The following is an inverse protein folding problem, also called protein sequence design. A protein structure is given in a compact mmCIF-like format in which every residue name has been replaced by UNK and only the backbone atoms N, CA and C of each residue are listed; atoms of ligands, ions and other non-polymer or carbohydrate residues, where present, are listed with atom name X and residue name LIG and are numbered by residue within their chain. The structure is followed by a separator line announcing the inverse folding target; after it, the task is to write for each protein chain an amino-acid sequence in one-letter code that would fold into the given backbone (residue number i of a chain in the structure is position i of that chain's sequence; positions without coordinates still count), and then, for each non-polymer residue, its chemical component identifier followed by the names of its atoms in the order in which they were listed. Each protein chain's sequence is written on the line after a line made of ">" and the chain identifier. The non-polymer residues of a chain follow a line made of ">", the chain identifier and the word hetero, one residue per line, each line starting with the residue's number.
data_IF_738242643333
#
_entry.id   IF_738242643333
#
_cell.length_a   1.000
_cell.length_b   1.000
_cell.length_c   1.000
_cell.angle_alpha   90.00
_cell.angle_beta   90.00
_cell.angle_gamma   90.00
#
_symmetry.space_group_name_H-M   'P 1'
#
loop_
_entity.id
_entity.type
_entity.pdbx_description
1 polymer ?
#
# COMPACT_ATOMS: atom_id res chain seq x y z
N UNK A 1 -47.54 0.43 11.97
CA UNK A 1 -46.62 0.16 11.19
C UNK A 1 -46.43 -0.65 9.72
N UNK A 2 -45.61 0.51 8.51
CA UNK A 2 -45.50 0.53 7.56
C UNK A 2 -44.02 0.00 7.58
N UNK A 3 -44.18 -1.57 6.88
CA UNK A 3 -43.10 -2.51 6.97
C UNK A 3 -42.16 -1.60 5.76
N UNK A 4 -41.24 -1.37 6.44
CA UNK A 4 -40.22 -0.74 5.16
C UNK A 4 -39.72 -1.57 4.20
N UNK A 5 -40.46 -1.93 3.09
CA UNK A 5 -39.69 -3.13 1.98
C UNK A 5 -38.79 -3.10 1.38
N UNK A 6 -37.68 -4.16 2.03
CA UNK A 6 -36.54 -3.96 2.00
C UNK A 6 -36.43 -4.23 0.24
N UNK A 7 -36.19 -2.86 -0.64
CA UNK A 7 -35.72 -2.79 -1.63
C UNK A 7 -34.51 -3.18 -2.07
N UNK A 8 -33.95 -4.49 -2.10
CA UNK A 8 -32.45 -4.58 -2.71
C UNK A 8 -32.61 -4.13 -3.99
N UNK A 9 -31.94 -2.91 -3.87
CA UNK A 9 -31.68 -2.13 -5.11
C UNK A 9 -30.13 -2.75 -5.62
N UNK A 10 -29.96 -3.15 -6.77
CA UNK A 10 -29.26 -4.01 -7.23
C UNK A 10 -27.87 -3.53 -7.10
N UNK A 11 -26.69 -3.51 -6.71
CA UNK A 11 -25.42 -2.73 -6.31
C UNK A 11 -25.34 -1.84 -7.40
N UNK A 12 -24.85 -0.86 -7.72
CA UNK A 12 -24.40 0.06 -8.81
C UNK A 12 -23.26 -0.57 -9.50
N UNK A 13 -23.15 -0.72 -10.82
CA UNK A 13 -21.87 -0.95 -11.77
C UNK A 13 -20.77 -0.09 -11.04
N UNK A 14 -20.64 1.22 -10.61
CA UNK A 14 -19.43 1.42 -9.80
C UNK A 14 -19.18 1.20 -8.52
N UNK A 15 -20.19 0.93 -7.74
CA UNK A 15 -19.89 0.04 -6.37
C UNK A 15 -19.33 -1.46 -6.64
N UNK A 16 -19.76 -2.00 -7.31
CA UNK A 16 -19.37 -3.75 -8.08
C UNK A 16 -17.87 -3.46 -8.59
N UNK A 17 -17.18 -2.68 -9.37
CA UNK A 17 -16.21 -1.97 -10.17
C UNK A 17 -14.88 -1.69 -8.78
N UNK A 18 -15.54 -1.16 -7.81
CA UNK A 18 -15.07 -0.84 -6.58
C UNK A 18 -14.65 -1.54 -5.88
N UNK A 19 -15.71 -2.41 -5.54
CA UNK A 19 -14.97 -3.97 -4.86
C UNK A 19 -14.55 -4.91 -5.34
N UNK A 20 -13.87 -4.79 -6.60
CA UNK A 20 -13.70 -6.19 -7.91
C UNK A 20 -12.28 -5.24 -7.91
N UNK A 21 -11.80 -3.90 -7.95
CA UNK A 21 -10.63 -3.46 -7.40
C UNK A 21 -10.04 -3.97 -6.37
N UNK A 22 -10.75 -3.75 -5.09
CA UNK A 22 -10.11 -3.97 -3.74
C UNK A 22 -9.81 -5.18 -3.69
N UNK A 23 -10.83 -6.21 -4.31
CA UNK A 23 -10.45 -7.74 -4.13
C UNK A 23 -9.69 -7.87 -5.00
N UNK A 24 -9.30 -7.84 -6.18
CA UNK A 24 -8.84 -8.30 -7.15
C UNK A 24 -6.97 -7.66 -6.77
N UNK A 25 -6.48 -6.75 -6.14
CA UNK A 25 -5.37 -6.21 -5.80
C UNK A 25 -4.61 -7.09 -5.15
N UNK A 26 -4.73 -7.97 -3.51
CA UNK A 26 -4.21 -8.94 -2.96
C UNK A 26 -3.93 -10.17 -3.71
N UNK A 27 -4.67 -10.55 -4.55
CA UNK A 27 -4.65 -11.43 -5.56
C UNK A 27 -3.74 -11.36 -6.71
N UNK A 28 -3.74 -9.98 -7.53
CA UNK A 28 -2.64 -9.69 -7.96
C UNK A 28 -2.77 -10.80 -9.65
N UNK A 29 -1.53 -11.51 -9.80
CA UNK A 29 -1.40 -12.67 -11.27
C UNK A 29 -2.66 -13.57 -10.75
N UNK A 30 -2.18 -13.64 -9.76
CA UNK A 30 -3.10 -15.44 -9.74
C UNK A 30 -4.56 -15.60 -10.19
N UNK A 31 -5.03 -14.29 -10.76
CA UNK A 31 -6.48 -14.69 -11.80
C UNK A 31 -6.25 -13.70 -13.58
N UNK A 32 -4.65 -14.06 -13.35
CA UNK A 32 -4.11 -12.93 -14.78
C UNK A 32 -4.36 -14.37 -15.95
N UNK A 33 -4.85 -13.70 -17.00
CA UNK A 33 -5.05 -14.78 -17.93
C UNK A 33 -3.06 -15.21 -18.36
N UNK A 34 -3.14 -15.99 -18.74
CA UNK A 34 -1.33 -16.26 -19.57
C UNK A 34 -1.65 -16.22 -20.66
N UNK A 35 -2.08 -15.42 -21.45
CA UNK A 35 -1.48 -14.37 -22.49
C UNK A 35 -1.24 -13.26 -22.01
N UNK A 36 -1.39 -12.72 -20.74
CA UNK A 36 -1.67 -11.02 -20.49
C UNK A 36 0.23 -11.57 -20.07
N UNK A 37 0.56 -10.28 -20.12
CA UNK A 37 2.63 -10.08 -19.93
C UNK A 37 2.20 -9.89 -18.59
N UNK A 38 3.49 -10.66 -18.25
CA UNK A 38 3.35 -10.88 -16.29
C UNK A 38 3.39 -9.74 -15.80
N UNK A 39 4.41 -8.58 -15.76
CA UNK A 39 3.86 -7.06 -15.03
C UNK A 39 2.72 -6.70 -14.96
N UNK A 40 1.62 -7.17 -15.96
CA UNK A 40 0.37 -6.63 -16.17
C UNK A 40 -0.58 -7.38 -15.09
N UNK A 41 -1.28 -6.38 -14.05
CA UNK A 41 -2.08 -7.10 -13.08
C UNK A 41 -3.56 -6.89 -13.57
N UNK A 42 -4.10 -8.09 -13.16
CA UNK A 42 -5.75 -8.06 -13.89
C UNK A 42 -6.44 -6.94 -13.02
N UNK A 43 -6.53 -6.46 -11.62
CA UNK A 43 -7.34 -5.46 -11.60
C UNK A 43 -7.00 -3.97 -12.66
N UNK A 44 -5.90 -3.59 -13.15
CA UNK A 44 -5.16 -2.85 -14.38
C UNK A 44 -6.98 -2.94 -15.67
N UNK A 45 -7.00 -3.71 -15.80
CA UNK A 45 -8.33 -3.82 -16.47
C UNK A 45 -9.35 -3.21 -16.07
N UNK A 46 -9.72 -2.82 -14.75
CA UNK A 46 -10.69 -2.01 -13.93
C UNK A 46 -10.48 -0.46 -13.99
N UNK A 47 -8.90 -0.48 -14.75
CA UNK A 47 -9.07 1.25 -14.28
C UNK A 47 -9.18 1.96 -15.27
N UNK A 48 -9.17 1.31 -16.47
CA UNK A 48 -10.17 1.88 -17.29
C UNK A 48 -11.64 2.46 -17.45
N UNK A 49 -11.98 1.99 -16.74
CA UNK A 49 -13.77 2.36 -16.12
C UNK A 49 -13.78 3.47 -15.80
N UNK A 50 -12.40 4.13 -14.86
CA UNK A 50 -12.72 5.09 -14.48
C UNK A 50 -13.70 6.22 -14.52
N UNK A 51 -14.01 6.72 -16.12
CA UNK A 51 -14.82 7.71 -16.49
C UNK A 51 -16.30 7.67 -16.02
N UNK A 52 -16.54 6.11 -15.35
CA UNK A 52 -18.13 5.98 -15.54
C UNK A 52 -18.21 6.55 -13.49
N UNK A 53 -17.21 7.12 -13.09
CA UNK A 53 -16.51 7.71 -11.54
C UNK A 53 -17.53 9.19 -11.82
N UNK A 54 -17.10 9.55 -13.06
CA UNK A 54 -16.73 11.36 -12.71
C UNK A 54 -18.24 11.80 -13.74
N UNK A 55 -19.85 11.38 -13.55
CA UNK A 55 -21.32 11.92 -14.27
C UNK A 55 -20.67 13.22 -13.87
N UNK A 56 -21.23 13.93 -14.95
CA UNK A 56 -21.15 15.52 -15.40
C UNK A 56 -21.70 16.58 -14.32
N UNK A 57 -22.31 16.20 -13.07
CA UNK A 57 -22.97 16.62 -12.35
C UNK A 57 -21.73 17.27 -11.32
N UNK A 58 -20.39 16.20 -11.07
CA UNK A 58 -19.83 17.16 -10.06
C UNK A 58 -18.34 17.65 -10.95
N UNK A 59 -18.79 18.33 -11.63
CA UNK A 59 -17.96 19.49 -12.02
C UNK A 59 -16.97 20.37 -11.30
N UNK A 60 -18.42 20.31 -9.95
CA UNK A 60 -17.56 21.71 -9.22
C UNK A 60 -16.59 21.09 -8.52
N UNK A 61 -16.28 19.68 -7.90
CA UNK A 61 -14.87 18.79 -7.34
C UNK A 61 -14.18 18.44 -7.29
N UNK A 62 -14.16 19.25 -9.27
CA UNK A 62 -12.79 18.96 -10.41
C UNK A 62 -11.83 19.94 -9.22
N UNK A 63 -11.84 20.79 -8.58
CA UNK A 63 -11.09 21.08 -7.71
C UNK A 63 -9.72 20.82 -6.96
N UNK A 64 -10.60 19.45 -6.45
CA UNK A 64 -9.27 18.75 -5.77
C UNK A 64 -8.03 18.16 -6.83
N UNK A 65 -8.82 17.40 -8.24
CA UNK A 65 -8.10 17.51 -8.89
C UNK A 65 -7.14 18.05 -9.99
N UNK A 66 -7.59 19.36 -9.74
CA UNK A 66 -6.69 20.91 -9.88
C UNK A 66 -5.20 20.58 -8.93
N UNK A 67 -5.55 20.11 -8.29
CA UNK A 67 -4.37 20.04 -7.11
C UNK A 67 -3.12 18.88 -7.34
N UNK A 68 -3.40 18.27 -8.39
CA UNK A 68 -2.37 17.54 -8.76
C UNK A 68 -2.40 17.48 -9.84
N UNK A 69 -3.17 17.66 -10.92
CA UNK A 69 -3.31 18.11 -12.11
C UNK A 69 -1.99 19.18 -12.62
N UNK A 70 -1.18 19.55 -12.12
CA UNK A 70 0.21 20.30 -12.36
C UNK A 70 0.99 19.69 -12.71
N UNK A 71 1.15 18.48 -11.72
CA UNK A 71 1.97 17.67 -11.10
C UNK A 71 1.91 16.43 -12.10
N UNK A 72 1.20 16.41 -12.48
CA UNK A 72 0.68 14.96 -13.82
C UNK A 72 0.33 15.73 -15.05
N UNK A 73 0.75 16.62 -15.23
CA UNK A 73 0.43 17.40 -16.64
C UNK A 73 1.98 17.68 -16.55
N UNK A 74 3.29 18.22 -16.34
CA UNK A 74 4.31 17.58 -16.24
C UNK A 74 4.73 16.34 -16.03
N UNK A 75 4.42 15.54 -15.75
CA UNK A 75 4.76 14.08 -15.89
C UNK A 75 4.35 14.13 -17.27
N UNK A 76 3.64 14.16 -17.80
CA UNK A 76 2.78 13.88 -19.38
C UNK A 76 3.74 14.82 -19.93
N UNK A 77 4.16 16.09 -20.15
CA UNK A 77 5.53 16.46 -20.54
C UNK A 77 6.22 16.04 -20.32
N UNK A 78 6.93 16.05 -19.75
CA UNK A 78 8.44 14.99 -19.72
C UNK A 78 8.37 13.70 -19.77
N UNK A 79 7.29 12.92 -20.53
CA UNK A 79 6.89 11.70 -20.95
C UNK A 79 7.22 11.74 -22.47
N UNK A 80 7.01 12.90 -22.59
CA UNK A 80 6.93 12.96 -24.34
C UNK A 80 7.83 13.40 -24.80
N UNK A 81 8.98 14.29 -24.09
CA UNK A 81 10.18 14.79 -24.18
C UNK A 81 10.97 13.57 -24.40
N UNK A 82 10.94 12.57 -23.17
CA UNK A 82 11.68 11.15 -23.27
C UNK A 82 11.56 10.73 -24.78
N UNK A 83 10.24 10.53 -25.33
CA UNK A 83 10.17 9.60 -26.80
C UNK A 83 10.54 10.96 -27.69
N UNK A 84 10.25 12.05 -27.75
CA UNK A 84 11.11 12.40 -28.66
C UNK A 84 12.83 12.60 -28.70
N UNK A 85 13.51 12.54 -27.97
CA UNK A 85 14.90 12.81 -27.65
C UNK A 85 15.12 11.35 -27.91
N UNK A 86 14.65 10.27 -28.48
CA UNK A 86 15.15 8.89 -28.62
C UNK A 86 15.77 8.62 -27.31
N UNK A 87 15.73 8.84 -26.30
CA UNK A 87 16.31 8.12 -25.51
C UNK A 87 16.87 6.83 -24.97
N UNK A 88 17.21 5.59 -24.84
CA UNK A 88 16.56 4.24 -24.82
C UNK A 88 15.27 4.03 -24.06
N UNK A 89 14.59 3.61 -24.55
CA UNK A 89 13.31 3.57 -23.99
C UNK A 89 13.24 1.88 -23.70
N UNK A 90 14.09 1.79 -22.27
CA UNK A 90 13.54 0.09 -21.98
C UNK A 90 12.65 0.90 -21.12
N UNK A 91 11.67 1.61 -20.99
CA UNK A 91 10.51 1.76 -20.19
C UNK A 91 9.35 2.60 -21.03
N UNK A 92 8.59 1.84 -21.40
CA UNK A 92 6.79 2.60 -21.70
C UNK A 92 6.45 4.06 -21.67
N UNK A 93 7.23 5.41 -21.52
CA UNK A 93 6.75 6.20 -20.51
C UNK A 93 5.45 6.57 -21.02
N UNK A 94 4.60 6.41 -21.83
CA UNK A 94 3.23 6.32 -21.93
C UNK A 94 2.33 5.68 -21.01
N UNK A 95 2.81 4.53 -21.18
CA UNK A 95 1.79 3.22 -20.60
C UNK A 95 2.20 3.68 -19.14
N UNK A 96 3.34 3.75 -18.38
CA UNK A 96 3.23 4.36 -16.89
C UNK A 96 2.42 5.20 -16.79
N UNK A 97 2.43 6.49 -17.53
CA UNK A 97 2.00 7.78 -16.96
C UNK A 97 0.14 7.81 -17.20
N UNK A 98 0.23 6.78 -18.27
CA UNK A 98 -1.60 6.52 -18.62
C UNK A 98 -1.84 5.31 -17.46
N UNK A 99 -1.01 4.40 -16.95
CA UNK A 99 -1.19 3.44 -15.68
C UNK A 99 -1.48 4.73 -14.62
N UNK A 100 -0.86 5.29 -14.04
CA UNK A 100 -0.37 6.64 -12.87
C UNK A 100 -1.41 6.96 -12.99
N UNK A 101 -1.91 7.85 -14.12
CA UNK A 101 -3.31 8.97 -14.36
C UNK A 101 -4.61 8.10 -14.21
N UNK A 102 -4.43 6.68 -14.12
CA UNK A 102 -5.89 5.91 -14.51
C UNK A 102 -6.11 5.55 -12.78
N UNK A 103 -5.09 5.00 -12.25
CA UNK A 103 -5.38 4.64 -10.70
C UNK A 103 -5.37 6.13 -10.09
N UNK A 104 -4.85 6.94 -10.79
CA UNK A 104 -5.20 8.64 -9.47
C UNK A 104 -6.55 8.72 -9.77
N UNK A 105 -7.13 8.93 -10.96
CA UNK A 105 -8.23 9.22 -11.59
C UNK A 105 -9.30 8.15 -11.04
N UNK A 106 -8.87 6.59 -10.99
CA UNK A 106 -9.77 5.96 -10.34
C UNK A 106 -10.30 6.12 -9.09
N UNK A 107 -9.18 5.96 -8.57
CA UNK A 107 -9.10 6.15 -6.76
C UNK A 107 -9.80 7.50 -6.42
N UNK A 108 -9.35 8.71 -7.11
CA UNK A 108 -10.40 9.52 -6.75
C UNK A 108 -11.99 9.48 -6.87
N UNK A 109 -12.02 8.97 -8.41
CA UNK A 109 -13.83 8.75 -8.72
C UNK A 109 -14.00 8.19 -7.63
N UNK A 110 -13.65 7.11 -6.93
CA UNK A 110 -14.05 5.91 -6.59
C UNK A 110 -14.51 6.33 -4.75
N UNK A 111 -13.74 7.41 -4.56
CA UNK A 111 -13.34 8.18 -3.05
C UNK A 111 -14.85 9.44 -3.56
N UNK A 112 -15.01 9.77 -4.34
CA UNK A 112 -15.99 10.63 -4.65
C UNK A 112 -17.34 9.95 -4.56
N UNK A 113 -17.27 8.79 -5.38
CA UNK A 113 -19.04 8.12 -5.37
C UNK A 113 -19.44 7.56 -4.24
N UNK A 114 -18.81 7.48 -2.89
CA UNK A 114 -18.66 6.72 -1.93
C UNK A 114 -18.91 8.21 -0.26
N UNK A 115 -18.67 9.24 -0.79
CA UNK A 115 -19.19 10.73 -0.61
C UNK A 115 -20.20 10.36 0.28
N UNK A 116 -21.30 10.32 -0.21
CA UNK A 116 -23.07 9.89 0.00
C UNK A 116 -23.33 8.96 0.84
N UNK A 117 -21.95 8.24 0.70
CA UNK A 117 -22.92 6.73 1.38
C UNK A 117 -22.59 6.81 3.24
N UNK A 118 -22.54 5.83 3.56
CA UNK A 118 -22.30 5.99 5.01
C UNK A 118 -20.76 5.41 4.90
N UNK A 119 -19.60 6.53 5.00
CA UNK A 119 -18.36 6.19 4.82
C UNK A 119 -17.79 4.92 5.72
N UNK A 120 -17.74 5.29 6.78
CA UNK A 120 -17.36 4.33 8.33
C UNK A 120 -17.93 2.97 7.40
N UNK A 121 -19.28 2.40 7.42
CA UNK A 121 -19.00 1.62 7.02
C UNK A 121 -18.46 0.87 5.51
N UNK A 122 -18.83 1.59 4.65
CA UNK A 122 -17.99 1.58 3.25
C UNK A 122 -16.76 1.27 3.52
N UNK A 123 -15.80 2.01 4.23
CA UNK A 123 -14.35 1.67 4.71
C UNK A 123 -14.03 0.71 5.49
N UNK A 124 -15.11 0.15 6.43
CA UNK A 124 -14.91 -0.63 6.77
C UNK A 124 -15.16 -2.30 6.32
N UNK A 125 -16.10 -1.79 4.99
CA UNK A 125 -16.35 -3.13 4.29
C UNK A 125 -15.08 -3.30 3.20
N UNK A 126 -14.50 -1.93 2.58
CA UNK A 126 -13.60 -2.21 2.20
C UNK A 126 -12.38 -3.23 2.67
N UNK A 127 -11.70 -2.62 3.72
CA UNK A 127 -10.90 -3.04 4.57
C UNK A 127 -10.94 -4.73 4.87
N UNK A 128 -12.34 -5.17 5.15
CA UNK A 128 -12.59 -6.68 5.14
C UNK A 128 -12.66 -7.21 3.94
N UNK A 129 -12.95 -6.98 2.74
CA UNK A 129 -12.49 -7.37 1.65
C UNK A 129 -11.78 -7.39 0.94
N UNK A 130 -10.44 -6.37 1.42
CA UNK A 130 -8.83 -6.54 1.26
C UNK A 130 -8.41 -7.66 2.26
N UNK A 131 -9.15 -7.66 3.39
CA UNK A 131 -8.40 -8.46 4.03
C UNK A 131 -8.95 -10.16 3.59
N UNK A 132 -10.17 -10.10 3.63
CA UNK A 132 -10.48 -11.57 2.78
C UNK A 132 -9.72 -12.15 1.34
N UNK A 133 -9.87 -11.37 0.43
CA UNK A 133 -9.02 -11.08 -1.05
C UNK A 133 -7.40 -11.70 -0.32
N UNK A 134 -6.72 -11.02 0.41
CA UNK A 134 -5.47 -11.39 1.09
C UNK A 134 -5.24 -12.71 1.70
N UNK A 135 -6.37 -13.16 2.80
CA UNK A 135 -6.15 -14.39 2.93
C UNK A 135 -6.42 -15.68 2.17
N UNK A 136 -7.58 -15.04 1.10
CA UNK A 136 -7.35 -16.46 -0.28
C UNK A 136 -6.40 -16.23 -0.86
N UNK A 137 -5.44 -15.62 -1.37
CA UNK A 137 -4.20 -15.23 -2.14
C UNK A 137 -3.29 -16.24 -0.89
N UNK A 138 -3.20 -15.88 0.25
CA UNK A 138 -2.40 -16.75 1.47
C UNK A 138 -2.30 -18.05 1.43
N UNK A 139 -3.59 -18.68 1.26
CA UNK A 139 -4.38 -19.92 1.43
C UNK A 139 -3.58 -20.48 -0.13
N UNK A 140 -4.17 -19.96 -1.17
CA UNK A 140 -3.38 -20.61 -2.63
C UNK A 140 -2.13 -20.53 -2.79
N UNK A 141 -1.22 -19.32 -1.97
CA UNK A 141 -0.03 -19.46 -1.80
C UNK A 141 0.73 -20.50 -1.34
N UNK A 142 0.16 -21.09 0.05
CA UNK A 142 0.39 -22.16 1.01
C UNK A 142 0.25 -23.57 0.05
N UNK A 143 -0.99 -23.52 -0.48
CA UNK A 143 -1.28 -24.64 -1.21
C UNK A 143 0.06 -25.20 -2.42
N UNK A 144 0.01 -24.05 -2.85
CA UNK A 144 1.22 -24.00 -3.99
C UNK A 144 2.48 -24.33 -3.56
N UNK A 145 2.77 -23.34 -2.43
CA UNK A 145 4.69 -23.16 -2.24
C UNK A 145 4.41 -25.12 -0.91
N UNK A 146 3.69 -25.44 -0.41
CA UNK A 146 3.86 -27.01 0.22
C UNK A 146 3.84 -28.34 -1.03
N UNK A 147 3.02 -27.86 -1.99
CA UNK A 147 2.91 -28.56 -3.07
C UNK A 147 4.08 -28.79 -3.65
N UNK A 148 4.96 -27.64 -3.84
CA UNK A 148 6.43 -27.22 -4.97
C UNK A 148 7.43 -28.53 -4.30
N UNK A 149 7.60 -27.96 -2.51
CA UNK A 149 8.19 -28.78 -1.87
C UNK A 149 7.98 -30.07 -1.21
N UNK A 150 6.49 -30.81 -2.01
CA UNK A 150 6.46 -32.20 -1.46
C UNK A 150 6.42 -32.73 -3.16
N UNK A 151 7.16 -32.19 -4.10
CA UNK A 151 7.54 -32.62 -5.70
C UNK A 151 5.90 -32.65 -6.53
N UNK A 152 4.65 -31.74 -6.03
CA UNK A 152 3.75 -32.38 -6.56
C UNK A 152 3.67 -31.05 -7.95
N UNK A 153 4.46 -29.80 -7.24
CA UNK A 153 4.18 -28.99 -8.46
C UNK A 153 4.96 -28.47 -8.70
N UNK A 154 5.28 -28.29 -9.80
CA UNK A 154 6.46 -28.59 -10.98
C UNK A 154 7.24 -26.39 -10.33
N UNK A 155 7.80 -25.97 -10.43
CA UNK A 155 8.13 -24.61 -11.05
C UNK A 155 7.61 -23.64 -11.57
N UNK A 156 7.74 -24.68 -12.99
CA UNK A 156 7.04 -24.14 -14.28
C UNK A 156 5.57 -23.85 -13.70
N UNK A 157 5.05 -24.53 -12.79
CA UNK A 157 3.35 -24.33 -12.36
C UNK A 157 3.42 -22.98 -11.70
N UNK A 158 4.82 -22.52 -10.58
CA UNK A 158 4.76 -21.44 -9.92
C UNK A 158 5.21 -20.56 -10.55
N UNK A 159 5.57 -20.51 -11.41
CA UNK A 159 6.02 -19.00 -12.59
C UNK A 159 4.66 -18.70 -13.74
N UNK A 160 3.78 -19.22 -13.18
CA UNK A 160 1.99 -18.96 -13.83
C UNK A 160 1.98 -18.16 -13.12
N UNK A 161 1.53 -18.20 -11.35
CA UNK A 161 1.08 -17.24 -11.01
C UNK A 161 1.50 -16.70 -10.20
N UNK A 162 2.95 -16.42 -9.87
CA UNK A 162 3.80 -15.93 -9.67
C UNK A 162 4.24 -14.58 -10.51
N UNK A 163 4.11 -13.08 -10.46
CA UNK A 163 5.08 -11.93 -11.57
C UNK A 163 6.03 -12.40 -11.74
N UNK A 164 7.32 -12.74 -10.50
CA UNK A 164 8.27 -12.87 -10.76
C UNK A 164 9.02 -14.27 -9.60
N UNK A 165 8.97 -14.92 -10.47
CA UNK A 165 9.94 -16.52 -9.28
C UNK A 165 11.08 -16.47 -8.59
N UNK A 166 11.26 -16.39 -7.78
CA UNK A 166 13.04 -15.99 -7.00
C UNK A 166 12.95 -16.89 -6.03
N UNK A 167 14.15 -17.37 -6.52
CA UNK A 167 14.96 -18.16 -5.35
C UNK A 167 15.45 -17.61 -4.37
N UNK A 168 15.55 -17.03 -3.00
CA UNK A 168 16.36 -16.21 -2.01
C UNK A 168 16.91 -16.86 -0.96
N UNK A 169 18.00 -17.02 -0.85
CA UNK A 169 18.93 -18.09 0.11
C UNK A 169 18.47 -19.45 0.32
N UNK A 170 18.47 -19.66 -1.17
CA UNK A 170 17.94 -21.44 -1.51
C UNK A 170 16.93 -21.89 -1.19
N UNK A 171 15.73 -21.12 -0.85
CA UNK A 171 14.48 -20.97 -0.67
C UNK A 171 13.77 -20.17 -1.56
N UNK A 172 12.10 -20.97 -2.17
CA UNK A 172 11.30 -20.26 -3.26
C UNK A 172 10.79 -19.23 -2.16
N UNK A 173 11.08 -17.48 -2.39
CA UNK A 173 10.43 -16.72 -2.05
C UNK A 173 8.63 -16.54 -2.31
N UNK A 174 8.07 -16.72 -1.10
CA UNK A 174 6.38 -17.10 -1.08
C UNK A 174 6.54 -15.38 -1.12
N UNK A 175 5.66 -15.48 -2.82
CA UNK A 175 5.06 -14.60 -3.67
C UNK A 175 3.59 -14.97 -4.32
N UNK A 176 2.55 -15.60 -4.16
CA UNK A 176 1.39 -15.73 -4.71
C UNK A 176 0.45 -14.33 -5.35
N UNK A 177 0.89 -14.44 -6.52
CA UNK A 177 -0.28 -13.18 -7.48
C UNK A 177 0.74 -11.93 -7.20
N UNK A 178 2.14 -12.28 -6.97
CA UNK A 178 3.03 -10.41 -7.03
C UNK A 178 4.48 -11.02 -7.01
N UNK A 179 4.91 -9.89 -7.18
CA UNK A 179 6.24 -10.25 -6.80
C UNK A 179 7.09 -10.20 -5.13
N UNK A 180 7.86 -10.54 -5.09
CA UNK A 180 8.38 -10.77 -3.33
C UNK A 180 8.16 -9.87 -2.78
N UNK A 181 8.86 -8.71 -3.43
CA UNK A 181 8.85 -7.64 -2.29
C UNK A 181 7.36 -6.79 -1.85
N UNK A 182 6.80 -6.59 -3.36
CA UNK A 182 5.16 -6.09 -3.06
C UNK A 182 4.31 -7.31 -2.50
N UNK A 183 4.29 -8.87 -2.23
CA UNK A 183 3.97 -9.88 -1.66
C UNK A 183 4.08 -9.59 -0.01
N UNK A 184 5.48 -9.11 0.34
CA UNK A 184 5.88 -8.64 1.64
C UNK A 184 5.34 -7.66 1.86
N UNK A 185 5.51 -6.61 1.34
CA UNK A 185 4.70 -5.18 1.81
C UNK A 185 3.12 -5.37 1.96
N UNK A 186 2.50 -6.18 1.33
CA UNK A 186 1.03 -6.58 1.44
C UNK A 186 1.01 -6.98 3.20
N UNK A 187 1.93 -8.27 3.17
CA UNK A 187 1.98 -9.28 4.18
C UNK A 187 1.90 -8.33 5.37
N UNK A 188 3.19 -7.36 5.46
CA UNK A 188 3.65 -6.49 6.41
C UNK A 188 2.10 -5.76 6.73
N UNK A 189 2.03 -4.92 6.32
CA UNK A 189 0.63 -3.90 6.27
C UNK A 189 -0.77 -4.91 6.93
N UNK A 190 -0.95 -6.44 6.32
CA UNK A 190 -1.79 -6.68 6.91
C UNK A 190 -1.38 -7.11 8.28
N UNK A 191 -0.79 -7.92 8.31
CA UNK A 191 -0.07 -8.25 9.86
C UNK A 191 0.11 -6.87 11.09
N UNK A 192 -0.01 -5.74 10.50
CA UNK A 192 0.22 -4.83 11.40
C UNK A 192 -1.33 -4.78 11.75
N UNK A 193 -2.02 -4.47 10.65
CA UNK A 193 -3.27 -4.45 11.17
C UNK A 193 -4.04 -6.08 12.14
N UNK A 194 -3.47 -6.86 12.01
CA UNK A 194 -3.67 -8.32 13.00
C UNK A 194 -3.47 -7.77 14.62
N UNK A 195 -1.94 -7.35 13.92
CA UNK A 195 -1.30 -6.79 15.66
C UNK A 195 -1.86 -5.71 16.81
N UNK A 196 -2.67 -4.34 15.14
CA UNK A 196 -3.38 -3.95 16.15
C UNK A 196 -4.31 -4.39 16.43
N UNK A 197 -5.47 -5.25 16.37
CA UNK A 197 -6.40 -6.35 16.50
C UNK A 197 -5.89 -6.79 17.59
N UNK A 198 -5.03 -7.34 17.62
CA UNK A 198 -4.85 -8.10 19.23
C UNK A 198 -4.05 -7.26 20.41
N UNK A 199 -3.44 -6.40 20.01
CA UNK A 199 -3.36 -5.57 21.32
C UNK A 199 -4.55 -4.59 21.57
N UNK A 200 -4.89 -4.00 20.64
CA UNK A 200 -6.50 -3.42 20.64
C UNK A 200 -7.57 -3.58 21.87
N UNK A 201 -7.22 -5.03 21.82
CA UNK A 201 -9.00 -5.81 22.75
C UNK A 201 -9.74 -5.84 23.03
N UNK A 202 -10.36 -4.97 23.86
CA UNK A 202 -11.43 -4.76 24.29
C UNK A 202 -12.26 -3.36 23.35
N UNK A 203 -10.92 -2.63 22.73
CA UNK A 203 -11.74 -0.88 22.52
C UNK A 203 -11.75 -1.02 21.04
N UNK A 204 -11.66 -2.52 19.90
CA UNK A 204 -11.83 -2.39 18.51
C UNK A 204 -12.69 -3.72 18.70
N UNK A 205 -13.80 -3.33 18.14
CA UNK A 205 -14.78 -4.48 17.58
C UNK A 205 -13.98 -5.42 17.03
N UNK A 206 -13.85 -6.79 17.49
CA UNK A 206 -13.37 -8.28 15.87
C UNK A 206 -14.53 -7.64 14.82
N UNK A 207 -14.01 -8.19 13.91
CA UNK A 207 -14.52 -8.12 12.40
C UNK A 207 -15.51 -9.32 12.65
N UNK A 208 -16.87 -9.34 12.27
CA UNK A 208 -17.48 -10.35 12.65
C UNK A 208 -16.98 -11.88 12.32
N UNK A 209 -16.39 -12.40 11.42
CA UNK A 209 -15.97 -12.80 10.71
C UNK A 209 -14.50 -13.48 11.48
N UNK A 210 -13.79 -12.42 12.48
CA UNK A 210 -12.72 -13.07 12.99
C UNK A 210 -12.69 -13.80 14.55
N UNK A 211 -12.92 -14.64 15.20
CA UNK A 211 -12.53 -15.21 16.44
C UNK A 211 -11.36 -14.94 16.93
N UNK A 212 -11.16 -14.82 18.18
CA UNK A 212 -9.61 -14.59 18.61
C UNK A 212 -8.94 -15.26 18.44
N UNK A 213 -9.44 -17.12 18.20
CA UNK A 213 -8.03 -17.68 17.76
C UNK A 213 -8.15 -17.68 15.98
N UNK A 214 -9.06 -17.76 15.82
CA UNK A 214 -8.77 -17.72 13.84
C UNK A 214 -8.20 -16.11 13.69
N UNK A 215 -8.21 -14.96 14.40
CA UNK A 215 -6.92 -13.71 14.49
C UNK A 215 -5.54 -14.16 14.76
N UNK A 216 -5.17 -15.46 15.88
CA UNK A 216 -4.19 -15.57 16.26
C UNK A 216 -3.16 -16.45 15.48
N UNK A 217 -4.18 -17.73 14.19
CA UNK A 217 -3.62 -18.59 13.20
C UNK A 217 -3.60 -17.60 11.99
N UNK A 218 -4.29 -16.57 11.41
CA UNK A 218 -3.97 -15.82 10.76
C UNK A 218 -2.60 -14.91 11.26
N UNK A 219 -2.58 -14.64 11.62
CA UNK A 219 -1.38 -13.53 12.49
C UNK A 219 0.08 -14.64 12.14
N UNK A 220 -0.05 -15.87 12.25
CA UNK A 220 0.94 -16.75 12.62
C UNK A 220 1.40 -16.93 11.29
N UNK A 221 0.00 -17.25 10.43
CA UNK A 221 0.23 -17.73 8.72
C UNK A 221 0.31 -16.26 7.92
N UNK A 222 0.64 -15.45 8.35
CA UNK A 222 1.05 -14.06 8.04
C UNK A 222 2.27 -13.79 8.26
N UNK A 223 2.43 -13.85 9.04
CA UNK A 223 3.87 -13.85 9.85
C UNK A 223 5.36 -14.78 9.36
N UNK A 224 4.42 -15.86 9.23
CA UNK A 224 5.30 -16.86 8.27
C UNK A 224 5.31 -16.42 7.03
N UNK A 225 4.65 -16.27 5.86
CA UNK A 225 4.37 -15.69 4.85
C UNK A 225 5.21 -14.29 4.45
N UNK A 226 5.71 -13.12 5.58
CA UNK A 226 6.36 -11.90 5.44
C UNK A 226 7.56 -12.78 5.97
N UNK A 227 7.94 -13.62 6.44
CA UNK A 227 9.21 -14.56 6.47
C UNK A 227 9.63 -15.02 5.69
N UNK A 228 8.88 -15.96 4.97
CA UNK A 228 9.28 -16.47 3.49
C UNK A 228 9.20 -15.59 2.07
N UNK A 229 8.68 -14.61 2.12
CA UNK A 229 9.16 -13.32 1.02
C UNK A 229 10.51 -12.91 1.44
N UNK A 230 11.21 -12.69 2.09
CA UNK A 230 12.64 -12.76 2.62
C UNK A 230 12.90 -10.90 2.28
N UNK A 231 11.71 -10.14 2.21
CA UNK A 231 11.63 -8.77 1.68
C UNK A 231 12.32 -7.82 3.02
N UNK A 232 13.49 -7.23 2.97
CA UNK A 232 13.82 -6.36 4.11
C UNK A 232 12.99 -5.02 3.83
N UNK A 233 12.34 -4.37 3.02
CA UNK A 233 11.58 -3.49 3.14
C UNK A 233 10.07 -3.52 3.87
N UNK A 234 9.42 -4.92 3.71
CA UNK A 234 8.34 -5.36 4.64
C UNK A 234 8.91 -5.51 6.10
N UNK A 235 10.16 -5.63 6.43
CA UNK A 235 10.09 -6.04 7.79
C UNK A 235 10.64 -4.36 8.36
N UNK A 236 11.17 -3.56 7.78
CA UNK A 236 11.33 -2.13 8.16
C UNK A 236 9.35 -1.41 8.15
N UNK A 237 9.08 -1.74 7.20
CA UNK A 237 7.68 -1.32 7.31
C UNK A 237 6.70 -1.64 8.64
N UNK A 238 6.79 -2.97 8.52
CA UNK A 238 6.44 -3.56 9.57
C UNK A 238 7.08 -2.94 11.41
N UNK A 239 8.35 -2.80 11.01
CA UNK A 239 8.61 -2.32 12.82
C UNK A 239 7.98 -1.04 13.04
N UNK A 240 8.43 0.04 11.77
CA UNK A 240 7.52 1.27 11.74
C UNK A 240 6.21 1.46 12.17
N UNK A 241 5.12 0.41 11.68
CA UNK A 241 3.65 -0.04 12.23
C UNK A 241 3.58 -0.02 13.42
N UNK A 242 4.55 -1.36 14.10
CA UNK A 242 4.73 -1.74 15.11
C UNK A 242 5.15 -0.63 15.95
N UNK A 243 6.57 0.02 16.65
CA UNK A 243 6.47 1.71 17.00
C UNK A 243 5.42 2.07 17.07
N UNK A 244 4.92 2.57 15.91
CA UNK A 244 3.46 3.76 15.91
C UNK A 244 2.33 3.20 17.10
N UNK A 245 1.72 1.76 16.61
CA UNK A 245 0.91 0.90 17.41
C UNK A 245 1.53 0.99 18.78
N UNK A 246 2.61 1.23 19.69
CA UNK A 246 2.87 1.04 20.33
C UNK A 246 2.81 2.25 20.99
N UNK A 247 3.50 3.11 20.48
CA UNK A 247 3.05 4.65 20.91
C UNK A 247 1.84 4.70 21.23
N UNK A 248 1.16 4.70 20.24
CA UNK A 248 -0.61 5.17 20.01
C UNK A 248 -0.84 4.14 21.90
N UNK A 249 -0.90 2.85 22.10
CA UNK A 249 -1.62 2.43 23.01
C UNK A 249 -0.73 2.19 24.36
N UNK A 250 0.34 3.05 24.60
CA UNK A 250 1.48 2.83 25.92
C UNK A 250 1.64 3.97 26.24
N UNK A 251 1.98 4.80 25.32
CA UNK A 251 2.58 6.08 25.32
C UNK A 251 4.15 5.88 24.81
N UNK A 252 4.50 7.03 24.16
CA UNK A 252 5.98 7.11 23.94
C UNK A 252 7.20 6.26 24.84
N UNK A 253 7.11 6.81 26.35
CA UNK A 253 8.12 6.36 27.01
C UNK A 253 8.02 5.12 27.47
N UNK A 254 6.74 4.39 27.73
CA UNK A 254 6.28 2.90 28.01
C UNK A 254 6.58 1.88 26.49
N UNK A 255 6.43 2.96 25.00
CA UNK A 255 6.67 2.03 23.79
C UNK A 255 8.01 2.03 23.61
N UNK A 256 9.11 3.00 23.99
CA UNK A 256 10.30 3.17 24.00
C UNK A 256 10.67 1.88 24.56
N UNK A 257 10.44 1.93 26.28
CA UNK A 257 11.22 0.67 26.92
C UNK A 257 10.71 -1.00 26.37
N UNK A 258 9.34 -0.77 26.17
CA UNK A 258 9.25 -2.37 25.34
C UNK A 258 9.70 -2.25 24.29
N UNK A 259 10.09 -1.78 22.89
CA UNK A 259 11.09 -1.84 21.95
C UNK A 259 12.61 -1.95 22.40
N UNK A 260 13.12 -1.14 23.40
CA UNK A 260 13.93 -1.72 23.68
C UNK A 260 14.09 -2.86 24.77
N UNK A 261 13.14 -3.60 25.09
CA UNK A 261 13.33 -4.66 26.06
C UNK A 261 13.64 -5.99 24.66
N UNK A 262 12.44 -5.59 23.60
CA UNK A 262 11.81 -6.42 22.55
C UNK A 262 13.47 -6.52 21.66
N UNK A 263 14.13 -5.76 21.28
CA UNK A 263 15.65 -5.59 20.53
C UNK A 263 16.82 -5.79 21.59
N UNK A 264 16.18 -6.47 22.64
CA UNK A 264 17.52 -6.55 23.73
C UNK A 264 17.36 -8.29 23.72
N UNK A 265 16.06 -9.08 23.81
CA UNK A 265 15.44 -9.93 23.60
C UNK A 265 16.03 -10.59 22.19
N UNK A 266 15.46 -9.75 21.36
CA UNK A 266 15.86 -10.67 20.06
C UNK A 266 17.52 -10.55 19.64
N UNK A 267 18.27 -9.51 20.46
CA UNK A 267 20.55 -9.78 20.19
C UNK A 267 20.35 -10.37 20.76
N UNK A 268 19.54 -10.84 22.65
CA UNK A 268 20.19 -12.68 23.03
C UNK A 268 19.54 -13.69 22.27
N UNK A 269 18.87 -13.71 21.41
CA UNK A 269 18.19 -14.74 20.61
C UNK A 269 19.30 -15.03 19.49
N UNK A 270 19.45 -13.94 18.92
CA UNK A 270 20.71 -13.94 17.67
C UNK A 270 22.10 -14.38 18.11
N UNK A 271 22.42 -13.91 19.30
CA UNK A 271 23.42 -14.75 20.25
C UNK A 271 23.57 -15.84 20.49
N UNK A 272 22.20 -16.50 21.08
CA UNK A 272 22.19 -17.91 21.07
C UNK A 272 22.80 -18.60 19.80
N UNK A 273 22.67 -18.54 18.57
CA UNK A 273 22.44 -18.66 17.42
C UNK A 273 24.10 -17.95 16.66
N UNK A 274 24.43 -17.26 17.59
CA UNK A 274 25.81 -16.47 16.89
C UNK A 274 26.81 -16.74 15.93
N UNK A 275 27.40 -17.91 15.89
CA UNK A 275 28.10 -18.69 15.23
C UNK A 275 27.69 -18.79 13.18
N UNK A 276 26.35 -18.75 12.99
CA UNK A 276 25.83 -18.53 11.84
C UNK A 276 25.08 -17.60 11.46
N UNK A 277 24.35 -16.62 12.10
CA UNK A 277 24.01 -15.65 11.67
C UNK A 277 24.90 -14.05 11.87
N UNK A 278 26.00 -13.96 12.43
CA UNK A 278 26.99 -13.42 12.88
C UNK A 278 27.98 -13.25 11.68
N UNK A 279 28.31 -14.54 10.68
CA UNK A 279 28.74 -14.74 9.44
C UNK A 279 27.81 -14.25 8.10
N UNK A 280 26.64 -14.39 8.36
CA UNK A 280 25.55 -14.07 7.50
C UNK A 280 25.22 -12.58 7.46
N UNK A 281 25.70 -12.01 8.97
CA UNK A 281 25.36 -10.19 8.87
C UNK A 281 26.86 -9.82 8.80
N UNK A 282 27.73 -10.08 9.11
CA UNK A 282 29.35 -10.05 8.31
C UNK A 282 29.65 -10.04 6.49
N UNK A 283 28.65 -11.21 6.53
CA UNK A 283 28.85 -11.24 4.55
C UNK A 283 27.60 -10.36 3.89
N UNK A 284 27.04 -9.97 4.86
CA UNK A 284 26.10 -8.34 3.94
C UNK A 284 26.94 -7.81 4.01
N UNK A 285 27.44 -7.08 5.42
CA UNK A 285 28.55 -6.09 5.14
C UNK A 285 29.65 -6.32 4.16
N UNK A 286 30.51 -7.52 4.27
CA UNK A 286 31.07 -7.45 3.35
C UNK A 286 30.82 -7.43 1.61
N UNK A 287 29.66 -8.10 1.30
CA UNK A 287 28.91 -7.64 0.49
C UNK A 287 29.05 -5.84 -0.02
N UNK A 288 28.97 -5.34 0.72
CA UNK A 288 28.49 -4.12 0.56
C UNK A 288 30.52 -3.40 0.21
N UNK A 289 30.83 -4.01 0.61
CA UNK A 289 32.58 -3.92 0.52
C UNK A 289 33.06 -4.00 -0.63
N UNK A 290 32.84 -5.32 -0.82
CA UNK A 290 33.01 -5.86 -2.15
C UNK A 290 31.81 -5.83 -3.25
N UNK A 291 31.82 -4.66 -3.37
CA UNK A 291 30.54 -4.62 -4.24
C UNK A 291 29.22 -5.39 -4.85
N UNK A 292 29.04 -6.40 -4.02
CA UNK A 292 28.19 -7.69 -4.12
C UNK A 292 27.08 -7.37 -3.96
N UNK A 293 26.17 -8.24 -4.55
CA UNK A 293 25.06 -8.40 -3.99
C UNK A 293 23.66 -6.98 -4.48
N UNK A 294 22.78 -7.14 -3.95
CA UNK A 294 21.35 -6.31 -4.05
C UNK A 294 21.81 -4.88 -4.12
N UNK A 295 22.56 -4.68 -2.77
CA UNK A 295 22.43 -3.25 -2.25
C UNK A 295 23.40 -2.68 -3.16
N UNK A 296 24.75 -3.00 -3.67
CA UNK A 296 25.31 -2.68 -4.47
C UNK A 296 25.41 -2.04 -5.50
N UNK A 297 23.78 -3.14 -6.58
CA UNK A 297 23.36 -2.78 -7.77
C UNK A 297 22.60 -1.59 -7.17
N UNK A 298 22.40 -1.34 -6.58
CA UNK A 298 21.19 0.11 -6.08
C UNK A 298 21.57 1.59 -5.86
N UNK A 299 23.07 0.87 -5.14
CA UNK A 299 23.78 1.81 -4.90
C UNK A 299 24.42 2.68 -6.01
N UNK A 300 24.54 1.39 -7.02
CA UNK A 300 25.36 1.85 -8.32
C UNK A 300 24.77 2.54 -9.04
N UNK A 301 23.00 2.12 -9.68
CA UNK A 301 21.93 2.74 -10.02
C UNK A 301 21.74 3.95 -9.33
N UNK A 302 21.51 4.22 -8.52
CA UNK A 302 21.50 5.84 -7.52
C UNK A 302 23.03 6.49 -8.36
N UNK A 303 23.59 6.01 -8.21
CA UNK A 303 25.04 6.72 -8.41
C UNK A 303 24.76 6.98 -10.17
N UNK A 304 24.68 6.02 -10.68
CA UNK A 304 24.39 6.54 -12.17
C UNK A 304 23.60 7.27 -12.87
N UNK A 305 22.02 7.15 -11.80
CA UNK A 305 21.50 8.24 -11.89
C UNK A 305 21.53 9.49 -11.27
N UNK A 306 22.48 9.83 -10.40
CA UNK A 306 22.49 11.45 -9.83
C UNK A 306 24.13 12.15 -10.91
N UNK A 307 24.33 11.03 -11.38
CA UNK A 307 25.53 11.28 -12.41
C UNK A 307 24.62 12.17 -13.93
N UNK A 308 23.64 11.22 -13.89
CA UNK A 308 22.69 11.70 -14.95
C UNK A 308 21.72 13.28 -14.63
N UNK A 309 21.72 13.24 -13.30
CA UNK A 309 20.70 14.36 -12.80
C UNK A 309 21.63 15.56 -13.03
N UNK A 310 22.90 15.23 -12.76
CA UNK A 310 24.03 16.38 -12.92
C UNK A 310 23.99 17.15 -14.01
N UNK A 311 23.99 16.79 -15.22
CA UNK A 311 23.34 17.39 -16.87
C UNK A 311 22.33 17.89 -17.06
N UNK A 312 21.12 17.71 -16.21
CA UNK A 312 19.73 18.34 -16.07
C UNK A 312 19.15 18.33 -14.70
N UNK A 313 19.20 19.23 -14.01
CA UNK A 313 18.90 19.38 -12.64
C UNK A 313 17.74 20.25 -12.31
N UNK A 314 17.25 20.72 -13.65
CA UNK A 314 15.96 21.71 -12.97
C UNK A 314 14.80 20.47 -14.38
N UNK A 315 15.40 19.87 -14.83
CA UNK A 315 13.93 19.25 -15.62
C UNK A 315 13.92 17.47 -15.54
N UNK A 316 15.42 17.27 -15.02
CA UNK A 316 15.10 15.75 -15.29
C UNK A 316 15.89 15.00 -16.33
N UNK A 317 15.72 13.68 -16.47
CA UNK A 317 15.77 12.84 -17.62
C UNK A 317 15.30 12.45 -18.31
N UNK A 318 13.84 12.46 -17.72
CA UNK A 318 12.20 12.17 -18.65
C UNK A 318 11.59 11.42 -17.42
N UNK A 319 10.55 11.30 -17.44
CA UNK A 319 9.79 10.53 -16.69
C UNK A 319 9.31 9.14 -17.26
N UNK A 320 10.27 8.28 -16.25
CA UNK A 320 10.20 6.61 -16.48
C UNK A 320 11.31 6.01 -17.25
N UNK A 321 12.13 7.77 -17.49
CA UNK A 321 13.48 6.56 -17.69
C UNK A 321 14.54 5.79 -16.89
N UNK A 322 14.66 6.60 -15.12
CA UNK A 322 15.20 5.77 -14.18
C UNK A 322 14.10 4.68 -13.51
N UNK A 323 14.00 3.51 -14.61
CA UNK A 323 13.35 3.02 -13.69
C UNK A 323 13.61 1.49 -13.05
N UNK A 324 14.55 1.54 -13.05
CA UNK A 324 15.51 0.46 -12.03
C UNK A 324 15.65 1.11 -10.94
N UNK A 325 15.73 2.31 -10.03
CA UNK A 325 15.89 2.74 -9.42
C UNK A 325 14.83 2.43 -8.52
N UNK A 326 15.56 1.69 -7.45
CA UNK A 326 15.09 1.35 -5.92
C UNK A 326 14.61 2.23 -4.53
N UNK A 327 14.13 3.72 -5.22
CA UNK A 327 13.83 4.85 -5.11
C UNK A 327 12.85 5.56 -5.06
N UNK A 328 11.69 5.34 -5.16
CA UNK A 328 10.64 6.34 -5.88
C UNK A 328 10.79 7.73 -5.78
N UNK A 329 11.41 8.20 -4.88
CA UNK A 329 11.33 9.53 -4.55
C UNK A 329 13.03 10.29 -5.46
N UNK A 330 14.33 9.20 -5.57
CA UNK A 330 15.22 9.41 -5.86
C UNK A 330 14.94 9.49 -7.49
N UNK A 331 13.72 8.36 -7.42
CA UNK A 331 13.13 8.34 -9.55
C UNK A 331 12.56 9.41 -9.45
N UNK A 332 11.31 10.31 -9.00
CA UNK A 332 11.25 10.95 -9.58
C UNK A 332 11.94 12.63 -9.32
N UNK A 333 13.35 12.73 -8.51
CA UNK A 333 13.79 13.63 -8.53
C UNK A 333 14.98 13.46 -9.43
N UNK A 334 15.53 12.34 -10.06
CA UNK A 334 16.17 11.98 -11.27
C UNK A 334 15.42 12.23 -12.30
N UNK A 335 14.13 11.65 -12.60
CA UNK A 335 13.33 11.67 -13.96
C UNK A 335 12.79 13.09 -14.05
N UNK A 336 12.37 13.93 -13.38
CA UNK A 336 11.65 14.98 -12.59
C UNK A 336 12.27 16.23 -12.72
N UNK A 337 13.78 16.39 -12.09
CA UNK A 337 13.95 17.63 -11.62
C UNK A 337 13.68 18.09 -10.68
N UNK A 338 14.37 19.04 -10.05
CA UNK A 338 13.82 20.17 -8.94
C UNK A 338 12.00 20.59 -9.38
N UNK A 339 12.07 20.90 -10.26
CA UNK A 339 11.05 21.42 -10.86
C UNK A 339 9.42 20.25 -10.73
N UNK A 340 10.08 19.14 -10.93
CA UNK A 340 8.99 17.85 -10.36
C UNK A 340 9.28 17.33 -8.97
N UNK A 341 10.00 17.99 -8.50
CA UNK A 341 10.17 17.32 -6.80
C UNK A 341 9.05 19.17 -6.48
N UNK A 342 9.45 19.60 -7.06
CA UNK A 342 8.56 21.06 -6.29
C UNK A 342 7.35 21.24 -6.17
N UNK A 343 7.07 20.23 -7.63
CA UNK A 343 4.97 20.43 -8.08
C UNK A 343 4.72 19.38 -6.96
N UNK A 344 5.57 18.19 -7.26
CA UNK A 344 4.72 16.77 -5.90
C UNK A 344 4.93 17.79 -4.47
N UNK A 345 5.81 17.89 -4.01
CA UNK A 345 5.47 18.59 -2.75
C UNK A 345 4.68 20.05 -2.51
N UNK A 346 4.90 21.12 -3.66
CA UNK A 346 3.35 21.59 -3.45
C UNK A 346 2.21 21.03 -3.69
N UNK A 347 1.66 19.73 -4.43
CA UNK A 347 0.52 19.08 -4.56
C UNK A 347 0.45 18.44 -3.12
N UNK A 348 1.33 17.79 -2.20
CA UNK A 348 1.19 17.32 -0.68
C UNK A 348 0.70 18.22 -0.20
N UNK A 349 1.60 19.88 0.11
CA UNK A 349 1.38 20.78 1.17
C UNK A 349 -0.53 21.22 0.40
N UNK A 350 -0.64 22.17 -0.25
CA UNK A 350 -1.75 21.73 -0.58
C UNK A 350 -3.08 20.92 -0.24
N UNK A 351 -3.06 19.69 -0.46
CA UNK A 351 -3.23 18.82 -0.13
C UNK A 351 -3.84 18.40 1.18
N UNK A 352 -2.30 18.31 2.25
CA UNK A 352 -2.45 18.69 3.20
C UNK A 352 -2.69 20.06 4.18
N UNK A 353 -2.94 20.99 3.63
CA UNK A 353 -3.45 22.65 4.25
C UNK A 353 -5.12 22.43 3.84
N UNK A 354 -5.40 21.92 2.55
CA UNK A 354 -6.87 21.91 2.20
C UNK A 354 -7.79 21.30 3.13
N UNK A 355 -6.94 20.08 3.66
CA UNK A 355 -7.52 18.91 4.47
C UNK A 355 -6.96 18.54 5.77
N UNK A 356 -6.37 20.00 6.43
CA UNK A 356 -5.72 19.94 7.95
C UNK A 356 -6.55 19.55 8.78
N UNK A 357 -8.47 19.84 8.93
CA UNK A 357 -8.59 19.47 10.07
C UNK A 357 -9.06 18.12 9.84
N UNK A 358 -9.54 17.66 8.64
CA UNK A 358 -9.65 15.86 8.30
C UNK A 358 -8.19 15.09 8.71
N UNK A 359 -7.10 15.59 8.35
CA UNK A 359 -6.00 14.99 8.65
C UNK A 359 -5.78 15.30 10.46
N UNK A 360 -5.91 16.01 11.27
CA UNK A 360 -5.67 16.24 12.56
C UNK A 360 -6.65 14.90 13.50
N UNK A 361 -8.06 14.95 12.85
CA UNK A 361 -8.77 14.10 13.02
C UNK A 361 -8.35 12.47 12.91
N UNK A 362 -7.80 12.31 11.73
CA UNK A 362 -7.16 11.01 11.35
C UNK A 362 -5.83 10.59 12.53
N UNK A 363 -5.05 11.44 12.44
CA UNK A 363 -3.87 11.24 13.42
C UNK A 363 -4.11 11.34 15.35
N UNK A 364 -4.82 12.50 15.42
CA UNK A 364 -5.00 12.69 16.86
C UNK A 364 -5.95 12.57 18.04
N UNK A 365 -7.27 12.07 17.51
CA UNK A 365 -8.20 11.90 18.11
C UNK A 365 -8.14 10.58 19.16
N UNK A 366 -7.94 10.99 19.99
CA UNK A 366 -7.90 9.87 21.40
C UNK A 366 -9.38 9.24 21.37
N UNK A 367 -10.23 9.87 21.35
CA UNK A 367 -11.68 9.71 21.84
C UNK A 367 -12.64 9.92 20.19
N UNK A 368 -12.82 8.44 19.80
CA UNK A 368 -13.27 8.86 18.66
C UNK A 368 -14.28 7.38 19.11
N UNK A 369 -15.35 6.79 18.12
CA UNK A 369 -16.05 5.71 17.93
C UNK A 369 -15.16 4.48 17.58
N UNK A 370 -15.51 3.28 18.19
CA UNK A 370 -14.90 2.21 17.85
C UNK A 370 -14.61 1.81 16.41
N UNK A 371 -15.51 2.70 15.69
CA UNK A 371 -15.11 2.53 13.98
C UNK A 371 -14.65 2.98 13.14
N UNK A 372 -14.61 4.28 13.70
CA UNK A 372 -13.82 5.44 13.31
C UNK A 372 -12.17 5.02 13.67
N UNK A 373 -11.88 4.43 14.77
CA UNK A 373 -10.49 4.33 15.61
C UNK A 373 -10.35 3.21 14.68
N UNK A 374 -10.93 2.27 14.49
CA UNK A 374 -10.72 0.92 13.91
C UNK A 374 -10.05 1.53 11.82
N UNK A 375 -10.72 2.27 11.39
CA UNK A 375 -10.52 2.60 9.84
C UNK A 375 -9.39 3.46 9.76
N UNK A 376 -9.17 4.69 10.84
CA UNK A 376 -7.85 5.18 10.49
C UNK A 376 -6.63 5.12 10.73
N UNK A 377 -6.80 4.23 12.06
CA UNK A 377 -5.58 3.38 12.19
C UNK A 377 -5.26 2.46 11.12
N UNK A 378 -5.79 1.68 10.30
CA UNK A 378 -5.73 1.01 8.90
C UNK A 378 -5.00 2.11 8.58
N UNK A 379 -5.64 2.96 8.12
CA UNK A 379 -5.53 3.93 6.91
C UNK A 379 -3.71 5.01 7.44
N UNK A 380 -3.64 5.13 8.69
CA UNK A 380 -1.97 5.66 9.25
C UNK A 380 -0.95 4.42 8.89
N UNK A 381 -1.59 2.73 9.22
CA UNK A 381 -0.42 1.97 9.19
C UNK A 381 -0.03 1.75 7.89
N UNK A 382 -1.32 2.35 6.48
CA UNK A 382 -1.43 1.65 4.99
C UNK A 382 -0.23 2.77 5.05
N UNK A 383 -0.48 4.45 5.53
CA UNK A 383 0.55 5.38 4.49
C UNK A 383 1.68 4.74 4.95
N UNK A 384 2.28 4.79 6.40
CA UNK A 384 3.75 3.86 6.83
C UNK A 384 4.22 2.89 5.79
N UNK A 385 3.45 2.06 5.50
CA UNK A 385 3.94 0.66 4.41
C UNK A 385 4.37 1.85 2.99
N UNK A 386 2.84 2.83 2.53
CA UNK A 386 3.02 3.02 1.42
C UNK A 386 4.64 3.97 1.41
N UNK A 387 4.83 4.98 2.27
CA UNK A 387 5.75 5.83 2.42
C UNK A 387 7.21 5.01 2.56
N UNK A 388 7.27 3.74 3.12
CA UNK A 388 8.60 3.16 4.14
C UNK A 388 8.97 1.61 2.32
N UNK A 389 7.78 1.51 1.82
CA UNK A 389 7.60 1.04 0.59
C UNK A 389 8.28 1.78 -0.84
N UNK A 390 8.02 2.94 -0.93
CA UNK A 390 8.44 3.97 -2.01
C UNK A 390 9.52 4.32 -1.98
N UNK A 391 10.44 4.33 -0.44
CA UNK A 391 11.61 4.85 0.09
C UNK A 391 12.33 3.36 -0.24
N UNK A 392 12.37 2.13 -0.64
CA UNK A 392 12.92 1.34 -0.35
C UNK A 392 13.06 0.63 -2.00
N UNK A 393 11.88 0.76 -3.10
CA UNK A 393 11.54 0.26 -4.07
C UNK A 393 11.19 0.84 -5.06
N UNK A 394 10.88 0.38 -6.18
CA UNK A 394 10.90 1.13 -7.63
C UNK A 394 9.35 1.21 -8.24
N UNK A 395 7.87 0.39 -7.25
CA UNK A 395 7.17 0.57 -7.94
C UNK A 395 5.64 1.32 -7.63
N UNK A 396 5.45 2.65 -8.20
CA UNK A 396 4.30 3.33 -7.93
C UNK A 396 3.15 2.88 -8.22
N UNK A 397 3.13 1.92 -9.14
CA UNK A 397 1.73 1.45 -9.44
C UNK A 397 1.33 0.23 -8.44
N UNK A 398 1.76 -0.08 -7.17
CA UNK A 398 1.37 -1.14 -6.18
C UNK A 398 -0.05 -0.66 -5.61
N UNK A 399 -1.06 -2.01 -5.71
CA UNK A 399 -1.99 -1.84 -5.66
C UNK A 399 -2.51 -1.19 -4.11
N UNK A 400 -1.76 -1.63 -3.22
CA UNK A 400 -1.52 -1.09 -1.69
C UNK A 400 -1.68 0.32 -1.45
N UNK A 401 -0.40 0.91 -2.41
CA UNK A 401 -0.57 2.27 -2.70
C UNK A 401 -1.83 2.95 -2.90
N UNK A 402 -2.51 2.52 -4.32
CA UNK A 402 -4.06 3.53 -4.47
C UNK A 402 -5.00 2.76 -3.96
N UNK A 403 -5.30 1.46 -2.99
CA UNK A 403 -5.66 1.35 -2.01
C UNK A 403 -5.83 2.32 -0.80
N UNK A 404 -4.32 2.34 -0.12
CA UNK A 404 -4.57 3.31 1.08
C UNK A 404 -5.17 5.12 0.51
N UNK A 405 -4.60 5.11 -0.63
CA UNK A 405 -5.30 6.21 -1.17
C UNK A 405 -6.42 6.65 -1.48
N UNK A 406 -7.36 5.88 -1.81
CA UNK A 406 -8.31 5.88 -1.96
C UNK A 406 -9.20 6.00 -0.46
N UNK A 407 -8.95 4.82 0.39
CA UNK A 407 -9.34 4.97 1.64
C UNK A 407 -8.83 6.50 2.46
N UNK A 408 -7.85 7.26 2.13
CA UNK A 408 -7.49 8.49 2.75
C UNK A 408 -8.14 9.48 1.74
N UNK A 409 -8.83 9.33 0.85
CA UNK A 409 -9.59 10.15 -0.06
C UNK A 409 -11.16 10.03 0.48
N UNK A 410 -11.28 9.36 0.73
CA UNK A 410 -12.72 8.91 1.18
C UNK A 410 -13.21 9.67 2.21
N UNK A 411 -11.91 9.94 3.38
CA UNK A 411 -12.34 11.43 4.66
C UNK A 411 -12.50 12.31 3.99
N UNK A 412 -11.52 12.65 3.15
CA UNK A 412 -11.36 14.23 2.05
C UNK A 412 -12.33 14.68 2.16
N UNK A 413 -13.26 14.03 1.46
CA UNK A 413 -14.97 13.99 0.44
C UNK A 413 -16.21 14.09 1.28
N UNK A 414 -15.70 13.61 2.49
CA UNK A 414 -17.12 13.92 3.57
C UNK A 414 -17.95 15.29 3.67
N UNK A 415 -19.20 14.94 3.48
CA UNK A 415 -19.88 16.14 3.89
C UNK A 415 -20.34 16.46 4.93
N UNK A 416 -19.70 17.32 5.50
CA UNK A 416 -19.76 17.67 7.09
C UNK A 416 -21.48 18.37 7.38
N UNK A 417 -22.48 18.09 6.67
CA UNK A 417 -23.82 17.97 6.87
C UNK A 417 -24.63 17.14 7.63
N UNK A 418 -24.27 16.19 8.00
CA UNK A 418 -24.66 14.92 8.67
C UNK A 418 -24.05 14.91 10.19
N UNK A 419 -22.95 15.61 10.35
CA UNK A 419 -22.56 15.27 11.45
C UNK A 419 -23.86 16.21 13.10
N UNK A 420 -24.37 17.04 12.17
CA UNK A 420 -25.03 18.20 13.30
C UNK A 420 -26.61 17.38 13.97
N UNK A 421 -27.13 15.81 13.03
CA UNK A 421 -27.93 15.31 13.63
C UNK A 421 -27.73 14.07 14.86
N UNK A 422 -26.40 13.84 14.96
CA UNK A 422 -25.77 12.96 15.96
C UNK A 422 -25.26 13.34 16.80
N UNK A 423 -24.80 14.66 16.93
CA UNK A 423 -24.42 15.60 18.64
C UNK A 423 -25.57 15.89 19.38
N UNK A 424 -26.77 15.74 18.77
CA UNK A 424 -28.02 16.26 19.38
C UNK A 424 -28.83 14.39 19.97
N UNK A 425 -28.23 13.79 19.59
CA UNK A 425 -28.98 11.98 20.19
C UNK A 425 -27.90 11.82 21.53
N UNK A 426 -26.97 11.64 21.46
CA UNK A 426 -26.26 11.92 22.30
C UNK A 426 -26.46 12.83 23.75
N UNK A 427 -26.79 14.00 23.79
CA UNK A 427 -27.35 14.96 24.44
C UNK A 427 -28.66 14.72 24.76
N UNK A 428 -29.52 14.07 23.91
CA UNK A 428 -30.96 13.29 24.09
C UNK A 428 -31.10 11.75 25.30
N UNK A 429 -29.94 11.61 25.26
CA UNK A 429 -29.57 10.08 26.51
C UNK A 429 -29.13 10.74 27.81
N UNK A 430 -30.14 11.83 28.26
CA UNK A 430 -29.41 12.10 29.28
C UNK A 430 -29.33 10.95 30.64
N UNK A 431 -28.01 10.58 30.90
CA UNK A 431 -27.66 9.86 31.84
C UNK A 431 -27.36 10.83 32.76
N UNK A 432 -27.35 10.83 34.38
CA UNK A 432 -27.62 11.32 35.46
C UNK A 432 -26.43 10.73 36.10
#
# INVERSE_FOLDING_TARGET
>A
MKCKALSFSLPSIRSFLLSAFVFLGPLGNLLTPHFVSSPFRFYYFLLSFFPLFYPLAYFKEFKSLLIVFPFLFYCLLSAFFTRFADLPLEAQPFFRFFLLGSQCLFAFGAAMHLRESNLLYEKSRLIKLYLFSFFLSLLVGYIFYIGFYLGKVSFATITRFSVLTQIGYSILRFSPGSYPNEYGNVSSFVLSILTFLIVGKKEIPLPHFFSRKLLYIAFFFTFLALLLTTTRAAYLSYFFSCSYLLIISFGMRKALIKMAIALGAFLLCLEFFYSKMLLAFLSVLQALTDKLGSMSTRLNTWTAGAEQFIDSPLFGNGFGFHYRIHNVYLQFLFELGVIGAFLLLFTLLCSLASHQRSLSSLFFRRHMACEDLFTNRVIVIGLIHVFWFALTNHNLNHHLTWFIFLLMNMHLFSRKGIEKSEETSCLALGLK
#
